data_IF_162216436027
#
_entry.id   IF_162216436027
#
_cell.length_a   1.000
_cell.length_b   1.000
_cell.length_c   1.000
_cell.angle_alpha   90.00
_cell.angle_beta   90.00
_cell.angle_gamma   90.00
#
_symmetry.space_group_name_H-M   'P 1'
#
loop_
_entity.id
_entity.type
_entity.pdbx_description
1 polymer ?
#
# COMPACT_ATOMS: atom_id res chain seq x y z
N UNK A 1 -52.71 -20.00 44.18
CA UNK A 1 -51.83 -19.74 42.91
C UNK A 1 -50.41 -19.31 42.21
N UNK A 2 -49.68 -20.28 41.61
CA UNK A 2 -48.53 -19.86 41.33
C UNK A 2 -48.16 -18.87 40.47
N UNK A 3 -47.24 -17.88 40.92
CA UNK A 3 -46.82 -16.74 40.12
C UNK A 3 -45.81 -17.47 38.77
N UNK A 4 -46.13 -17.07 37.52
CA UNK A 4 -45.43 -17.41 36.68
C UNK A 4 -44.58 -16.97 36.43
N UNK A 5 -43.26 -17.84 36.57
CA UNK A 5 -41.54 -17.46 37.07
C UNK A 5 -40.93 -17.33 35.46
N UNK A 6 -41.39 -17.11 34.12
CA UNK A 6 -40.72 -16.67 33.35
C UNK A 6 -40.41 -15.35 33.22
N UNK A 7 -39.09 -14.80 32.97
CA UNK A 7 -38.49 -13.48 32.86
C UNK A 7 -38.56 -12.99 31.28
N UNK A 8 -39.24 -12.00 30.87
CA UNK A 8 -39.48 -11.68 29.59
C UNK A 8 -37.98 -12.01 28.81
N UNK A 9 -38.24 -12.31 27.21
CA UNK A 9 -37.33 -12.15 26.41
C UNK A 9 -36.57 -11.26 26.41
N UNK A 10 -35.69 -11.05 26.24
CA UNK A 10 -34.28 -9.68 26.42
C UNK A 10 -34.75 -9.50 24.70
N UNK A 11 -34.55 -7.86 24.10
CA UNK A 11 -34.61 -7.27 23.24
C UNK A 11 -32.68 -7.78 22.55
N UNK A 12 -33.54 -8.68 21.13
CA UNK A 12 -32.44 -9.11 20.43
C UNK A 12 -31.40 -8.00 19.14
N UNK A 13 -32.19 -6.85 19.15
CA UNK A 13 -31.82 -5.85 18.58
C UNK A 13 -31.10 -4.85 19.03
N UNK A 14 -29.63 -5.07 18.32
CA UNK A 14 -28.31 -4.09 18.38
C UNK A 14 -28.70 -2.78 18.25
N UNK A 15 -29.09 -1.46 19.28
CA UNK A 15 -29.01 -0.33 18.70
C UNK A 15 -28.25 0.09 17.25
N UNK A 16 -28.44 0.78 16.24
CA UNK A 16 -27.87 1.09 14.88
C UNK A 16 -26.63 2.11 15.23
N UNK A 17 -25.71 1.71 14.67
CA UNK A 17 -24.36 2.28 14.96
C UNK A 17 -24.31 3.68 14.56
N UNK A 18 -23.68 4.97 15.84
CA UNK A 18 -23.68 6.23 15.16
C UNK A 18 -23.03 6.61 13.77
N UNK A 19 -23.55 6.99 12.33
CA UNK A 19 -22.89 7.13 11.08
C UNK A 19 -22.32 8.46 11.30
N UNK A 20 -22.05 8.74 12.48
CA UNK A 20 -21.60 10.39 12.37
C UNK A 20 -19.80 10.40 12.58
N UNK A 21 -18.95 10.32 11.74
CA UNK A 21 -17.66 10.66 11.88
C UNK A 21 -17.26 11.29 13.04
N UNK A 22 -16.40 10.74 14.09
CA UNK A 22 -15.51 12.08 15.05
C UNK A 22 -15.16 13.45 14.33
N UNK A 23 -15.53 14.63 15.25
CA UNK A 23 -14.42 15.49 14.35
C UNK A 23 -13.12 15.17 14.87
N UNK A 24 -12.50 16.04 13.40
CA UNK A 24 -11.43 15.86 13.52
C UNK A 24 -10.32 16.50 14.78
N UNK A 25 -9.28 15.88 15.35
CA UNK A 25 -8.09 16.84 16.17
C UNK A 25 -7.87 18.10 15.14
N UNK A 26 -8.44 19.48 16.17
CA UNK A 26 -7.23 21.00 14.97
C UNK A 26 -6.07 21.10 15.65
N UNK A 27 -5.58 20.06 16.56
CA UNK A 27 -3.94 20.05 16.56
C UNK A 27 -3.09 19.77 15.85
N UNK A 28 -2.35 20.71 15.34
CA UNK A 28 -1.61 20.06 13.79
C UNK A 28 -0.31 19.10 14.44
N UNK A 29 -0.47 18.03 14.22
CA UNK A 29 0.86 16.95 14.62
C UNK A 29 2.33 17.90 14.44
N UNK A 30 2.94 17.61 15.08
CA UNK A 30 4.32 18.27 15.40
C UNK A 30 4.94 17.40 14.46
N UNK A 31 5.45 18.37 13.56
CA UNK A 31 6.69 17.93 12.57
C UNK A 31 7.64 17.05 12.59
N UNK A 32 7.70 16.02 12.68
CA UNK A 32 8.02 14.74 13.08
C UNK A 32 7.96 13.23 12.59
N UNK A 33 7.06 13.09 11.75
CA UNK A 33 6.72 12.13 11.13
C UNK A 33 6.56 12.15 9.58
N UNK A 34 7.25 11.08 8.82
CA UNK A 34 6.77 11.08 7.41
C UNK A 34 5.18 10.26 6.89
N UNK A 35 4.49 11.15 6.94
CA UNK A 35 3.49 10.48 6.59
C UNK A 35 3.23 10.09 5.66
N UNK A 36 2.95 9.19 5.22
CA UNK A 36 2.81 8.48 3.46
C UNK A 36 1.30 8.35 3.07
N UNK A 37 0.31 9.03 3.72
CA UNK A 37 -0.97 9.00 3.19
C UNK A 37 -1.30 10.84 3.10
N UNK A 38 -1.63 11.26 1.75
CA UNK A 38 -2.16 12.73 1.77
C UNK A 38 -3.87 12.34 2.53
N UNK A 39 -4.28 13.77 2.87
CA UNK A 39 -5.90 13.25 3.29
C UNK A 39 -6.56 13.46 1.69
N UNK A 40 -7.45 12.99 2.38
CA UNK A 40 -8.50 13.19 0.70
C UNK A 40 -9.06 14.57 0.90
N UNK A 41 -8.77 15.01 0.24
CA UNK A 41 -9.59 16.33 -0.26
C UNK A 41 -8.60 18.09 -0.36
N UNK A 42 -7.36 16.82 -0.84
CA UNK A 42 -6.51 18.22 -0.73
C UNK A 42 -5.81 18.05 -2.52
N UNK A 43 -6.53 18.83 -3.60
CA UNK A 43 -5.66 18.69 -4.68
C UNK A 43 -4.54 19.76 -4.73
N UNK A 44 -4.03 19.10 -4.13
CA UNK A 44 -2.10 19.86 -4.51
C UNK A 44 -2.09 18.99 -6.11
N UNK A 45 -2.26 20.44 -6.87
CA UNK A 45 -1.42 20.23 -8.29
C UNK A 45 -0.22 20.20 -7.98
N UNK A 46 0.89 18.72 -7.16
CA UNK A 46 2.19 18.86 -7.26
C UNK A 46 2.21 18.09 -8.57
N UNK A 47 2.99 18.47 -9.39
CA UNK A 47 3.35 17.87 -10.31
C UNK A 47 4.42 17.03 -10.61
N UNK A 48 4.30 16.21 -9.00
CA UNK A 48 4.86 14.87 -9.08
C UNK A 48 4.36 13.73 -10.56
N UNK A 49 5.00 13.65 -11.76
CA UNK A 49 4.94 12.49 -12.37
C UNK A 49 4.57 11.34 -11.87
N UNK A 50 2.92 11.12 -12.19
CA UNK A 50 2.63 9.95 -11.17
C UNK A 50 3.58 8.76 -11.75
N UNK A 51 3.87 7.65 -11.00
CA UNK A 51 4.70 6.73 -11.46
C UNK A 51 4.44 5.54 -12.27
N UNK A 52 4.72 5.13 -13.70
CA UNK A 52 4.48 4.35 -14.41
C UNK A 52 3.52 3.02 -14.03
N UNK A 53 2.70 2.55 -14.76
CA UNK A 53 1.75 1.26 -14.19
C UNK A 53 2.66 0.50 -13.92
N UNK A 54 2.31 -0.14 -12.77
CA UNK A 54 3.13 -1.69 -12.00
C UNK A 54 4.03 -0.97 -11.49
N UNK A 55 3.87 0.27 -11.07
CA UNK A 55 5.42 0.57 -10.04
C UNK A 55 4.58 1.71 -8.55
N UNK A 56 5.72 1.81 -7.67
CA UNK A 56 4.75 2.43 -6.87
C UNK A 56 6.02 3.14 -6.40
N UNK A 57 5.62 4.24 -6.18
CA UNK A 57 7.12 5.49 -5.31
C UNK A 57 7.44 4.70 -3.93
N UNK A 58 9.02 5.09 -4.19
CA UNK A 58 9.82 4.67 -3.21
C UNK A 58 10.63 5.77 -2.58
N UNK A 59 10.50 5.80 -1.56
CA UNK A 59 11.21 7.05 -0.79
C UNK A 59 12.77 7.19 -1.12
N UNK A 60 13.14 5.76 -1.16
CA UNK A 60 14.25 5.34 -1.62
C UNK A 60 15.00 4.59 -2.30
N UNK A 61 16.05 4.33 -3.26
CA UNK A 61 16.22 3.41 -3.96
C UNK A 61 16.49 2.15 -3.36
N UNK A 62 16.34 1.10 -3.70
CA UNK A 62 16.57 -0.65 -3.15
C UNK A 62 17.66 -0.81 -3.82
N UNK A 63 17.89 -1.37 -2.77
CA UNK A 63 19.48 -1.99 -3.31
C UNK A 63 19.17 -2.79 -4.26
N UNK A 64 17.88 -3.86 -4.92
CA UNK A 64 18.09 -4.56 -5.99
C UNK A 64 16.78 -4.66 -6.38
N UNK A 65 16.89 -4.22 -7.50
CA UNK A 65 15.39 -4.18 -8.39
C UNK A 65 15.25 -5.10 -9.47
N UNK A 66 14.19 -6.11 -9.49
CA UNK A 66 14.06 -7.47 -9.81
C UNK A 66 14.30 -6.77 -11.76
N UNK A 67 14.56 -7.60 -12.64
CA UNK A 67 14.53 -7.91 -13.53
C UNK A 67 13.89 -8.90 -14.49
N UNK A 68 14.06 -9.02 -15.91
CA UNK A 68 13.67 -10.01 -16.55
C UNK A 68 14.53 -11.24 -16.27
N UNK A 69 15.62 -10.65 -16.34
CA UNK A 69 17.30 -12.03 -15.91
C UNK A 69 17.69 -12.14 -14.46
N UNK A 70 17.20 -10.84 -13.74
CA UNK A 70 17.60 -10.69 -12.26
C UNK A 70 16.91 -11.35 -11.19
N UNK A 71 17.06 -12.11 -10.69
CA UNK A 71 16.29 -12.43 -8.97
C UNK A 71 16.65 -11.87 -7.82
N UNK A 72 16.03 -10.26 -7.14
CA UNK A 72 16.65 -10.01 -6.41
C UNK A 72 16.31 -11.03 -4.36
N UNK A 73 15.07 -11.89 -5.30
CA UNK A 73 15.26 -12.69 -3.88
C UNK A 73 16.11 -13.43 -3.16
N UNK A 74 17.29 -13.77 -3.72
CA UNK A 74 19.08 -14.08 -2.99
C UNK A 74 20.02 -13.44 -2.23
N UNK A 75 19.16 -11.80 -3.39
CA UNK A 75 20.47 -10.85 -2.56
C UNK A 75 20.22 -10.58 -1.68
N UNK A 76 21.32 -10.49 -0.80
CA UNK A 76 21.15 -10.03 0.71
C UNK A 76 22.29 -8.24 0.65
N UNK A 77 21.15 -7.21 0.78
CA UNK A 77 21.23 -6.18 0.67
C UNK A 77 22.28 -6.04 1.91
N UNK A 78 23.08 -4.71 2.25
CA UNK A 78 24.18 -4.46 3.61
C UNK A 78 22.45 -3.66 3.84
N UNK A 79 22.18 -2.60 3.23
CA UNK A 79 20.92 -1.30 3.71
C UNK A 79 19.77 -2.04 2.70
N UNK A 80 18.69 -2.04 3.11
CA UNK A 80 17.12 -2.14 2.35
C UNK A 80 17.03 -1.19 1.29
N UNK A 81 17.44 0.18 1.30
CA UNK A 81 17.35 0.78 0.43
C UNK A 81 18.60 2.27 0.17
N UNK A 82 18.63 3.07 -0.66
CA UNK A 82 19.76 3.97 -0.18
C UNK A 82 19.40 5.46 -1.74
N UNK A 83 19.80 6.51 -0.94
CA UNK A 83 19.91 6.87 -2.31
C UNK A 83 18.42 7.84 -2.83
N UNK A 84 17.95 8.58 -3.50
CA UNK A 84 16.95 9.64 -4.15
C UNK A 84 15.68 8.55 -4.22
N UNK A 85 14.53 9.43 -4.37
CA UNK A 85 13.51 8.35 -4.15
C UNK A 85 12.73 8.09 -5.82
N UNK A 86 12.35 7.29 -5.90
CA UNK A 86 12.28 6.37 -7.48
C UNK A 86 11.12 5.92 -7.35
N UNK A 87 10.43 5.06 -8.49
CA UNK A 87 9.49 4.02 -8.60
C UNK A 87 9.80 3.00 -9.31
N UNK A 88 9.50 2.10 -7.91
CA UNK A 88 10.01 0.56 -7.78
C UNK A 88 8.54 -0.16 -8.50
N UNK A 89 9.14 -1.50 -9.26
CA UNK A 89 8.28 -1.91 -9.55
C UNK A 89 7.27 -2.82 -8.34
N UNK A 90 6.09 -2.86 -8.76
CA UNK A 90 5.20 -3.55 -7.64
C UNK A 90 5.62 -5.23 -7.33
N UNK A 91 5.87 -5.77 -6.19
CA UNK A 91 5.56 -6.59 -5.94
C UNK A 91 5.50 -8.13 -7.32
N UNK A 92 6.32 -8.67 -7.28
CA UNK A 92 5.89 -9.94 -8.74
C UNK A 92 6.23 -9.08 -10.31
N UNK A 93 6.13 -8.06 -10.10
CA UNK A 93 6.39 -6.98 -11.65
C UNK A 93 7.70 -7.14 -11.70
N UNK A 94 8.54 -7.09 -12.86
CA UNK A 94 10.14 -7.21 -13.22
C UNK A 94 10.25 -5.71 -14.15
N UNK A 95 11.08 -4.74 -13.78
CA UNK A 95 11.47 -4.31 -14.62
C UNK A 95 12.19 -4.61 -15.64
N UNK A 96 11.78 -4.33 -16.98
CA UNK A 96 11.99 -4.40 -18.61
C UNK A 96 12.38 -3.28 -19.45
N UNK A 97 13.18 -2.84 -19.66
CA UNK A 97 13.22 -1.44 -20.28
C UNK A 97 12.48 -0.05 -20.14
N UNK A 98 12.65 0.15 -18.67
CA UNK A 98 12.29 1.24 -18.05
C UNK A 98 10.66 1.00 -17.92
N UNK A 99 10.42 -0.02 -18.14
CA UNK A 99 8.45 -0.10 -17.61
C UNK A 99 8.59 -1.69 -16.49
N UNK A 100 8.03 -1.84 -15.62
CA UNK A 100 7.35 -2.95 -15.12
C UNK A 100 6.25 -4.09 -15.29
N UNK A 101 6.51 -4.51 -15.80
CA UNK A 101 5.85 -5.88 -16.29
C UNK A 101 5.98 -6.98 -15.37
N UNK A 102 4.71 -7.54 -15.95
CA UNK A 102 4.63 -9.20 -14.88
C UNK A 102 6.27 -10.10 -15.66
N UNK A 103 6.19 -10.78 -14.85
CA UNK A 103 7.57 -11.90 -15.19
C UNK A 103 7.13 -12.72 -16.47
N UNK A 104 5.57 -13.00 -15.64
CA UNK A 104 5.09 -14.49 -17.31
C UNK A 104 5.36 -13.53 -18.56
N UNK A 105 5.40 -12.10 -18.76
CA UNK A 105 5.76 -11.58 -19.94
C UNK A 105 7.47 -10.99 -20.46
N UNK A 106 8.03 -11.73 -19.94
CA UNK A 106 9.63 -11.55 -19.87
C UNK A 106 9.97 -11.77 -21.29
N UNK A 107 10.98 -11.46 -22.28
CA UNK A 107 11.03 -12.06 -23.43
C UNK A 107 11.95 -13.70 -23.32
N UNK A 108 12.40 -13.59 -22.25
CA UNK A 108 12.72 -14.94 -22.03
C UNK A 108 12.09 -16.28 -21.71
N UNK A 109 10.98 -15.91 -21.36
CA UNK A 109 10.03 -16.67 -21.05
C UNK A 109 9.72 -17.80 -22.33
N UNK A 110 9.76 -17.39 -23.61
CA UNK A 110 9.48 -18.49 -24.48
C UNK A 110 10.92 -18.59 -25.30
N UNK A 111 11.97 -18.64 -24.83
CA UNK A 111 12.81 -19.30 -25.67
C UNK A 111 13.85 -20.36 -24.84
N UNK A 112 13.10 -21.01 -24.15
CA UNK A 112 13.73 -22.19 -23.93
C UNK A 112 12.80 -23.50 -24.68
N UNK A 113 13.66 -24.05 -25.82
CA UNK A 113 12.91 -24.49 -26.87
C UNK A 113 13.78 -24.65 -28.38
#
# INVERSE_FOLDING_TARGET
>A
PPCPTTPPPCPTTPPPCPTTPPPCPTTPPPCAAPATKPPCGCAAKTTAKPCPPNSTYSSCTPCCEPTCDNDCRAVRCISPCSGEPTCVCNRDYVKQNGRCIPRIFCPNAGSSG
#
